data_IF_187759993120
#
_entry.id   IF_187759993120
#
_cell.length_a   1.000
_cell.length_b   1.000
_cell.length_c   1.000
_cell.angle_alpha   90.00
_cell.angle_beta   90.00
_cell.angle_gamma   90.00
#
_symmetry.space_group_name_H-M   'P 1'
#
loop_
_entity.id
_entity.type
_entity.pdbx_description
1 polymer ?
#
# COMPACT_ATOMS: atom_id res chain seq x y z
N UNK A 1 7.64 -31.16 2.00
CA UNK A 1 7.26 -29.53 1.75
C UNK A 1 5.49 -28.56 2.17
N UNK A 2 5.80 -28.00 2.73
CA UNK A 2 4.34 -27.75 3.15
C UNK A 2 3.94 -26.91 2.19
N UNK A 3 3.11 -26.81 1.31
CA UNK A 3 2.70 -25.71 0.31
C UNK A 3 1.31 -24.44 0.77
N UNK A 4 2.73 -23.67 0.04
CA UNK A 4 2.64 -22.67 1.04
C UNK A 4 0.95 -22.35 0.57
N UNK A 5 0.10 -21.88 1.53
CA UNK A 5 -1.55 -21.70 1.25
C UNK A 5 -1.99 -20.61 0.61
N UNK A 6 -0.77 -19.48 0.32
CA UNK A 6 -0.84 -18.25 0.02
C UNK A 6 -0.09 -17.50 -1.21
N UNK A 7 0.26 -19.03 -1.72
CA UNK A 7 1.15 -18.91 -3.64
C UNK A 7 1.75 -18.01 -3.54
N UNK A 8 2.31 -16.73 -2.35
CA UNK A 8 3.16 -16.01 -2.61
C UNK A 8 4.59 -15.88 -2.40
N UNK A 9 5.16 -17.60 -2.79
CA UNK A 9 6.26 -17.84 -3.44
C UNK A 9 7.93 -16.85 -4.00
N UNK A 10 6.74 -16.03 -4.86
CA UNK A 10 7.14 -15.53 -6.29
C UNK A 10 8.72 -14.26 -5.38
N UNK A 11 7.96 -13.88 -3.79
CA UNK A 11 8.17 -13.12 -2.96
C UNK A 11 9.61 -13.31 -2.33
N UNK A 12 10.15 -12.42 -1.58
CA UNK A 12 11.52 -12.68 -1.16
C UNK A 12 11.10 -13.79 0.57
N UNK A 13 12.06 -14.20 0.73
CA UNK A 13 12.09 -15.28 2.04
C UNK A 13 11.48 -14.23 3.10
N UNK A 14 11.62 -13.20 3.87
CA UNK A 14 11.69 -12.34 5.10
C UNK A 14 10.50 -11.46 4.56
N UNK A 15 10.12 -10.92 2.97
CA UNK A 15 8.67 -10.73 2.66
C UNK A 15 7.32 -11.64 2.66
N UNK A 16 7.56 -12.92 2.30
CA UNK A 16 6.71 -13.68 2.69
C UNK A 16 6.54 -14.00 4.10
N UNK A 17 7.46 -14.22 5.18
CA UNK A 17 7.40 -14.84 6.42
C UNK A 17 7.04 -12.88 6.92
N UNK A 18 6.92 -12.07 7.04
CA UNK A 18 6.04 -10.61 7.15
C UNK A 18 4.81 -10.43 7.18
N UNK A 19 4.59 -10.89 5.65
CA UNK A 19 3.40 -10.98 5.49
C UNK A 19 2.31 -12.17 5.90
N UNK A 20 2.90 -13.31 6.05
CA UNK A 20 1.88 -14.36 6.71
C UNK A 20 2.07 -14.04 8.15
N UNK A 21 2.89 -13.74 9.12
CA UNK A 21 2.88 -13.24 10.33
C UNK A 21 1.85 -12.23 10.58
N UNK A 22 1.67 -11.45 10.21
CA UNK A 22 0.40 -10.12 9.79
C UNK A 22 -0.56 -10.60 9.90
N UNK A 23 -0.95 -11.28 8.52
CA UNK A 23 -1.86 -12.19 8.03
C UNK A 23 -2.47 -13.11 9.24
N UNK A 24 -1.68 -14.09 10.05
CA UNK A 24 -1.75 -14.69 10.96
C UNK A 24 -2.02 -14.30 12.71
N UNK A 25 -1.93 -13.23 13.02
CA UNK A 25 -1.68 -11.99 14.34
C UNK A 25 -3.02 -11.59 13.83
N UNK A 26 -3.21 -10.67 12.92
CA UNK A 26 -4.61 -9.85 12.80
C UNK A 26 -5.69 -10.85 12.12
N UNK A 27 -5.69 -11.81 12.18
CA UNK A 27 -7.00 -12.90 11.30
C UNK A 27 -7.20 -12.63 9.79
N UNK A 28 -6.77 -12.03 9.04
CA UNK A 28 -6.93 -11.73 7.80
C UNK A 28 -6.86 -13.32 7.15
N UNK A 29 -7.91 -13.12 5.88
CA UNK A 29 -8.76 -13.92 5.15
C UNK A 29 -7.96 -13.34 3.77
N UNK A 30 -6.62 -13.92 3.54
CA UNK A 30 -5.73 -12.80 2.42
C UNK A 30 -6.11 -14.14 1.20
N UNK A 31 -5.90 -13.09 0.33
CA UNK A 31 -5.94 -13.98 -1.53
C UNK A 31 -5.01 -13.43 -2.06
N UNK A 32 -4.51 -13.92 -3.18
CA UNK A 32 -3.79 -12.96 -4.40
C UNK A 32 -5.45 -13.25 -5.48
N UNK A 33 -5.18 -11.61 -6.34
CA UNK A 33 -6.03 -11.45 -7.01
C UNK A 33 -5.27 -11.50 -8.69
N UNK A 34 -5.64 -11.68 -9.63
CA UNK A 34 -6.11 -11.79 -10.78
C UNK A 34 -5.72 -9.86 -10.96
N UNK A 35 -4.88 -9.44 -11.97
CA UNK A 35 -4.81 -8.25 -12.49
C UNK A 35 -6.34 -7.33 -12.62
N UNK A 36 -6.52 -6.06 -11.72
CA UNK A 36 -7.31 -5.19 -11.65
C UNK A 36 -6.95 -3.51 -12.22
N UNK A 37 -7.74 -3.14 -13.47
CA UNK A 37 -7.18 -1.91 -14.04
C UNK A 37 -7.73 -0.53 -12.61
N UNK A 38 -8.58 -1.52 -11.86
CA UNK A 38 -9.14 -0.16 -10.89
C UNK A 38 -8.79 0.11 -9.70
N UNK A 39 -7.79 -1.22 -9.22
CA UNK A 39 -7.38 -1.69 -8.15
C UNK A 39 -5.95 -2.62 -7.73
N UNK A 40 -5.19 -2.20 -7.19
CA UNK A 40 -3.58 -3.25 -7.14
C UNK A 40 -3.79 -3.69 -5.79
N UNK A 41 -4.50 -3.61 -4.67
CA UNK A 41 -5.18 -4.13 -3.39
C UNK A 41 -6.47 -4.12 -3.21
N UNK A 42 -7.12 -4.59 -2.00
CA UNK A 42 -8.59 -4.48 -1.66
C UNK A 42 -8.66 -4.87 -0.10
N UNK A 43 -8.97 -4.10 0.93
CA UNK A 43 -9.42 -4.86 2.37
C UNK A 43 -10.97 -4.71 2.11
N UNK A 44 -11.64 -5.44 2.44
CA UNK A 44 -12.98 -5.48 3.18
C UNK A 44 -13.06 -5.98 4.27
N UNK A 45 -14.53 -5.56 5.49
CA UNK A 45 -14.86 -6.02 5.99
C UNK A 45 -16.27 -6.53 6.13
N UNK A 46 -16.61 -7.51 6.48
CA UNK A 46 -17.52 -8.64 6.35
C UNK A 46 -18.61 -8.52 7.52
N UNK A 47 -19.47 -7.42 7.79
CA UNK A 47 -20.45 -7.27 9.20
C UNK A 47 -20.92 -8.54 9.46
N UNK A 48 -21.40 -9.17 9.11
CA UNK A 48 -22.33 -10.36 9.25
C UNK A 48 -21.49 -11.65 9.77
N UNK A 49 -20.35 -11.61 9.10
CA UNK A 49 -19.23 -12.95 9.46
C UNK A 49 -18.48 -12.32 10.59
N UNK A 50 -18.32 -11.11 11.09
CA UNK A 50 -17.30 -10.21 11.64
C UNK A 50 -15.91 -11.28 11.25
N UNK A 51 -15.61 -10.75 9.81
CA UNK A 51 -14.50 -11.47 9.38
C UNK A 51 -13.64 -9.61 8.27
N UNK A 52 -12.57 -9.86 8.19
CA UNK A 52 -11.43 -9.03 7.15
C UNK A 52 -11.24 -9.25 6.51
N UNK A 53 -11.15 -9.41 5.30
CA UNK A 53 -10.62 -10.15 3.83
C UNK A 53 -9.35 -8.99 2.83
N UNK A 54 -7.80 -9.57 2.53
CA UNK A 54 -7.18 -8.71 1.67
C UNK A 54 -7.23 -9.16 0.52
N UNK A 55 -7.01 -8.73 -0.25
CA UNK A 55 -6.12 -9.41 -1.69
C UNK A 55 -6.00 -8.38 -2.17
N UNK A 56 -4.52 -8.78 -3.08
CA UNK A 56 -3.47 -8.02 -3.44
C UNK A 56 -3.17 -8.83 -5.37
N UNK A 57 -2.85 -7.59 -6.00
CA UNK A 57 -2.90 -8.12 -7.23
C UNK A 57 -1.49 -9.14 -7.76
N UNK A 58 -1.36 -10.46 -8.42
CA UNK A 58 0.08 -11.08 -8.86
C UNK A 58 0.79 -10.36 -9.46
N UNK A 59 0.37 -9.27 -10.29
CA UNK A 59 1.59 -8.76 -11.45
C UNK A 59 2.08 -7.85 -11.36
N UNK A 60 2.12 -7.23 -9.93
CA UNK A 60 3.15 -6.21 -9.02
C UNK A 60 4.28 -6.87 -8.93
N UNK A 61 5.27 -6.36 -8.75
CA UNK A 61 6.44 -6.17 -8.69
C UNK A 61 6.71 -6.73 -6.81
N UNK A 62 7.93 -6.96 -6.04
CA UNK A 62 7.89 -7.74 -5.36
C UNK A 62 7.70 -6.63 -3.93
N UNK A 63 8.01 -5.38 -4.03
CA UNK A 63 8.48 -4.31 -3.05
C UNK A 63 6.74 -3.56 -3.45
N UNK A 64 6.27 -2.90 -4.49
CA UNK A 64 4.97 -3.01 -5.27
C UNK A 64 3.69 -3.71 -4.34
N UNK A 65 3.44 -4.76 -4.66
CA UNK A 65 3.18 -6.01 -3.70
C UNK A 65 3.18 -5.64 -2.24
N UNK A 66 4.32 -5.66 -1.55
CA UNK A 66 4.59 -5.08 -0.16
C UNK A 66 3.79 -4.13 0.09
N UNK A 67 4.34 -2.63 -0.55
CA UNK A 67 3.81 -1.62 0.16
C UNK A 67 2.01 -1.98 -0.23
N UNK A 68 1.52 -2.43 -1.34
CA UNK A 68 0.11 -2.50 -1.30
C UNK A 68 -0.09 -3.62 -0.05
N UNK A 69 0.06 -4.73 0.07
CA UNK A 69 -0.16 -5.32 1.10
C UNK A 69 -0.43 -4.53 2.19
N UNK A 70 1.03 -3.69 3.15
CA UNK A 70 0.75 -2.83 4.21
C UNK A 70 -1.02 -1.41 3.96
N UNK A 71 -1.06 -1.10 2.70
CA UNK A 71 -1.85 -0.31 2.41
C UNK A 71 -3.34 -0.55 2.86
N UNK A 72 -3.69 -2.00 2.28
CA UNK A 72 -4.75 -2.78 2.97
C UNK A 72 -4.88 -2.92 4.59
N UNK A 73 -3.40 -3.58 4.99
CA UNK A 73 -3.85 -3.55 6.33
C UNK A 73 -3.51 -2.25 7.18
N UNK A 74 -3.70 -0.89 6.36
CA UNK A 74 -3.72 0.07 7.51
C UNK A 74 -5.33 0.44 7.40
N UNK A 75 -5.81 -0.19 6.59
CA UNK A 75 -7.48 0.20 6.55
C UNK A 75 -8.00 -1.52 7.32
N UNK A 76 -7.54 -2.14 7.77
CA UNK A 76 -7.65 -2.73 8.42
C UNK A 76 -7.52 -2.47 9.81
N UNK A 77 -6.38 -1.98 9.99
CA UNK A 77 -5.82 -1.23 11.63
C UNK A 77 -6.62 -0.42 11.69
N UNK A 78 -6.89 0.76 10.55
CA UNK A 78 -7.56 1.39 11.01
C UNK A 78 -9.08 1.56 11.30
N UNK A 79 -9.57 0.60 10.57
CA UNK A 79 -11.22 0.11 10.54
C UNK A 79 -11.41 -0.37 11.93
N UNK A 80 -10.37 -1.52 12.39
CA UNK A 80 -11.05 -1.45 14.09
C UNK A 80 -10.53 -0.72 15.37
N UNK A 81 -9.46 0.35 14.97
CA UNK A 81 -9.41 1.20 15.77
C UNK A 81 -10.77 2.52 16.07
N UNK A 82 -11.28 2.88 15.03
CA UNK A 82 -12.03 4.17 14.66
C UNK A 82 -13.51 3.63 14.15
N UNK A 83 -13.71 1.86 14.06
CA UNK A 83 -15.16 1.34 13.93
C UNK A 83 -15.53 1.85 12.48
N UNK A 84 -14.52 2.32 11.61
CA UNK A 84 -14.62 3.21 10.31
C UNK A 84 -15.26 4.22 10.24
N UNK A 85 -15.40 4.91 11.41
CA UNK A 85 -16.09 6.52 11.38
C UNK A 85 -15.02 7.59 11.21
N UNK A 86 -13.95 7.01 10.35
CA UNK A 86 -12.96 7.95 9.78
C UNK A 86 -12.63 7.80 8.31
N UNK A 87 -12.77 9.03 7.68
CA UNK A 87 -11.87 8.95 6.57
C UNK A 87 -10.84 7.83 5.80
N UNK A 88 -11.55 7.05 4.99
CA UNK A 88 -10.25 5.75 4.45
C UNK A 88 -9.07 5.90 3.85
N UNK A 89 -8.38 7.54 4.02
CA UNK A 89 -7.22 8.25 4.11
C UNK A 89 -6.79 9.45 4.51
N UNK A 90 -7.57 9.30 5.50
CA UNK A 90 -7.63 10.84 6.58
C UNK A 90 -6.07 10.39 7.70
N UNK A 91 -5.74 11.55 8.35
CA UNK A 91 -5.12 11.55 9.22
C UNK A 91 -4.94 10.24 10.21
N UNK A 92 -5.72 9.59 10.44
CA UNK A 92 -5.56 8.01 11.23
C UNK A 92 -4.98 7.23 10.25
N UNK A 93 -5.68 6.84 9.07
CA UNK A 93 -4.82 6.27 8.16
C UNK A 93 -3.25 6.46 7.44
N UNK A 94 -3.30 7.42 7.54
CA UNK A 94 -1.90 7.79 6.88
C UNK A 94 -1.14 7.83 8.25
N UNK A 95 -1.16 8.28 9.50
CA UNK A 95 -0.54 7.93 10.75
C UNK A 95 -0.33 6.16 10.78
N UNK A 96 -1.03 5.35 10.31
CA UNK A 96 -1.11 3.86 10.83
C UNK A 96 -0.35 3.31 9.23
N UNK A 97 -0.44 3.80 8.35
CA UNK A 97 0.15 3.46 6.75
C UNK A 97 1.78 3.61 7.47
N UNK A 98 2.21 4.93 7.62
CA UNK A 98 3.49 5.26 7.95
C UNK A 98 4.54 4.05 9.26
N UNK A 99 3.22 3.91 10.32
CA UNK A 99 4.17 3.23 11.43
C UNK A 99 4.23 1.98 10.87
N UNK A 100 3.28 1.65 9.61
CA UNK A 100 3.43 0.09 9.53
C UNK A 100 4.80 -0.22 8.46
N UNK A 101 5.27 1.05 7.55
CA UNK A 101 6.05 0.98 6.89
C UNK A 101 7.37 1.07 7.39
N UNK A 102 7.59 2.02 8.61
CA UNK A 102 8.43 2.40 9.37
C UNK A 102 8.57 0.80 9.92
N UNK A 103 8.08 0.28 10.58
CA UNK A 103 8.10 -1.42 11.11
C UNK A 103 8.85 -1.98 10.21
N UNK A 104 7.77 -2.66 8.91
CA UNK A 104 8.42 -3.35 7.86
C UNK A 104 9.91 -3.02 7.18
N UNK A 105 10.34 -1.85 7.21
CA UNK A 105 11.67 -1.20 6.83
C UNK A 105 12.52 -1.57 7.95
N UNK A 106 12.60 -1.68 8.96
CA UNK A 106 13.35 -1.95 10.40
C UNK A 106 13.55 -3.32 10.20
N UNK A 107 12.53 -4.15 9.85
CA UNK A 107 12.69 -5.74 9.72
C UNK A 107 12.68 -6.61 8.57
N UNK A 108 12.86 -5.91 7.46
CA UNK A 108 13.18 -6.39 6.19
C UNK A 108 14.54 -6.62 5.63
N UNK A 109 15.21 -7.27 5.38
CA UNK A 109 16.65 -6.88 4.47
C UNK A 109 16.07 -6.57 2.56
N UNK A 110 16.16 -5.07 2.85
CA UNK A 110 16.12 -4.37 1.68
C UNK A 110 17.16 -4.06 1.14
N UNK A 111 16.75 -3.95 -0.15
CA UNK A 111 17.94 -3.36 -1.23
C UNK A 111 17.84 -1.94 -1.35
N UNK A 112 18.67 -1.29 -1.82
CA UNK A 112 18.57 0.16 -1.50
C UNK A 112 17.06 0.62 -2.46
N UNK A 113 17.13 0.24 -3.78
CA UNK A 113 15.82 1.04 -4.57
C UNK A 113 14.84 0.92 -3.82
N UNK A 114 14.66 -0.61 -2.86
CA UNK A 114 13.17 -0.58 -2.05
C UNK A 114 12.87 0.03 -0.86
N UNK A 115 14.54 0.26 -0.17
CA UNK A 115 14.06 1.20 0.86
C UNK A 115 13.77 2.87 -0.17
N UNK A 116 14.27 3.14 -0.71
CA UNK A 116 14.18 4.71 -1.24
C UNK A 116 12.18 4.38 -1.67
N UNK A 117 11.89 3.28 -2.21
CA UNK A 117 10.66 3.24 -2.48
C UNK A 117 9.36 3.54 -1.20
N UNK A 118 9.91 2.67 -0.13
CA UNK A 118 9.28 2.56 0.70
C UNK A 118 9.29 4.36 1.86
N UNK A 119 10.41 4.42 1.85
CA UNK A 119 10.77 6.41 2.11
C UNK A 119 9.87 6.69 1.35
N UNK A 120 9.69 6.85 0.11
CA UNK A 120 8.38 8.09 -1.14
C UNK A 120 7.64 7.45 -0.64
N UNK A 121 6.94 6.38 -0.03
CA UNK A 121 5.22 6.07 0.67
C UNK A 121 5.29 6.77 2.04
N UNK A 122 6.36 7.06 2.91
CA UNK A 122 6.26 7.55 3.77
C UNK A 122 6.33 9.13 4.11
N UNK A 123 7.13 9.66 3.41
CA UNK A 123 7.36 10.91 3.13
C UNK A 123 6.24 11.59 2.38
N UNK A 124 5.05 10.75 1.34
CA UNK A 124 4.30 11.18 0.79
C UNK A 124 2.74 9.79 0.88
N UNK A 125 1.83 9.93 2.19
CA UNK A 125 1.52 8.46 2.36
C UNK A 125 -0.28 9.24 1.38
N UNK A 126 0.01 8.01 0.29
CA UNK A 126 -0.96 8.31 -1.03
C UNK A 126 -1.96 7.57 -0.78
N UNK A 127 -3.54 7.48 -1.50
CA UNK A 127 -4.10 7.05 -1.22
C UNK A 127 -4.50 5.59 -2.64
N UNK A 128 -3.22 6.25 -3.73
CA UNK A 128 -3.87 5.70 -4.79
C UNK A 128 -2.05 5.80 -5.32
N UNK A 129 -1.48 3.99 -5.43
CA UNK A 129 -0.05 3.89 -6.23
C UNK A 129 -0.34 4.56 -7.64
N UNK A 130 -0.32 5.68 -7.68
CA UNK A 130 -0.11 6.32 -9.33
C UNK A 130 1.46 5.79 -9.88
N UNK A 131 2.31 5.32 -9.19
CA UNK A 131 3.63 5.36 -9.59
C UNK A 131 4.21 4.39 -10.83
N UNK A 132 3.05 3.63 -11.76
CA UNK A 132 4.06 2.84 -12.83
C UNK A 132 3.52 3.94 -13.27
N UNK A 133 5.14 5.30 -13.84
CA UNK A 133 5.01 5.12 -14.75
C UNK A 133 6.63 4.49 -15.26
N UNK A 134 6.41 3.92 -16.41
CA UNK A 134 8.32 3.47 -16.74
C UNK A 134 9.23 4.07 -16.98
N UNK A 135 8.32 5.09 -17.61
CA UNK A 135 8.66 6.69 -18.33
C UNK A 135 8.78 7.79 -18.07
N UNK A 136 8.79 8.13 -16.60
CA UNK A 136 8.64 9.61 -16.43
C UNK A 136 9.27 10.07 -15.38
N UNK A 137 10.36 11.01 -15.37
CA UNK A 137 11.70 11.40 -15.10
C UNK A 137 11.28 12.37 -14.44
N UNK A 138 10.35 13.25 -14.79
CA UNK A 138 10.48 14.38 -14.25
C UNK A 138 9.11 15.18 -13.96
N UNK A 139 8.20 14.25 -13.32
CA UNK A 139 6.90 14.88 -12.70
C UNK A 139 7.00 15.58 -11.48
N UNK A 140 7.14 16.86 -11.76
CA UNK A 140 7.36 17.68 -10.72
C UNK A 140 5.76 18.17 -9.80
N UNK A 141 5.47 17.81 -8.24
CA UNK A 141 4.49 17.97 -7.76
C UNK A 141 4.18 19.08 -7.02
N UNK A 142 2.59 19.95 -7.24
CA UNK A 142 2.27 20.58 -6.69
C UNK A 142 2.49 21.24 -5.74
N UNK A 143 2.81 20.55 -4.76
CA UNK A 143 3.75 20.97 -3.57
C UNK A 143 4.81 21.19 -3.55
N UNK A 144 5.70 21.56 -4.97
CA UNK A 144 6.89 22.04 -4.88
C UNK A 144 6.94 23.19 -5.37
N UNK A 145 5.87 23.77 -5.88
CA UNK A 145 5.38 25.11 -6.63
C UNK A 145 5.50 25.98 -5.47
N UNK A 146 6.30 27.94 -6.01
CA UNK A 146 6.61 28.35 -4.83
C UNK A 146 4.85 28.94 -4.73
N UNK A 147 4.53 29.71 -3.62
CA UNK A 147 3.26 30.40 -3.54
C UNK A 147 3.24 31.46 -4.15
N UNK A 148 2.02 31.61 -5.34
CA UNK A 148 1.61 32.23 -6.32
C UNK A 148 1.86 32.15 -7.16
N UNK A 149 2.50 30.68 -7.61
CA UNK A 149 3.08 30.10 -9.06
C UNK A 149 1.25 29.74 -9.70
N UNK A 150 1.50 30.04 -11.14
CA UNK A 150 0.39 30.05 -12.19
C UNK A 150 0.87 28.84 -12.58
N UNK A 151 -0.19 27.86 -13.29
CA UNK A 151 0.64 26.81 -14.43
C UNK A 151 -0.75 26.36 -15.15
N UNK A 152 -0.82 26.23 -16.03
CA UNK A 152 -1.45 25.91 -17.21
C UNK A 152 -1.81 23.83 -17.57
N UNK A 153 -3.02 23.35 -17.54
CA UNK A 153 -3.06 22.51 -17.68
C UNK A 153 -3.03 22.03 -19.58
N UNK A 154 -2.35 21.01 -19.82
CA UNK A 154 -3.12 20.35 -21.35
C UNK A 154 -3.71 20.86 -21.91
N UNK A 155 -5.13 20.63 -21.33
CA UNK A 155 -5.99 21.03 -21.58
C UNK A 155 -6.78 22.32 -21.48
N UNK A 156 -5.48 23.57 -21.24
CA UNK A 156 -6.00 24.41 -21.48
C UNK A 156 -6.37 25.76 -20.07
N UNK A 157 -6.56 24.31 -19.24
CA UNK A 157 -6.97 24.97 -18.11
C UNK A 157 -5.77 25.80 -16.59
N UNK A 158 -6.31 27.01 -16.68
CA UNK A 158 -5.32 27.74 -15.93
C UNK A 158 -5.61 27.66 -14.51
N UNK A 159 -4.37 27.66 -13.31
CA UNK A 159 -4.67 27.44 -11.88
C UNK A 159 -3.50 28.94 -11.20
#
# INVERSE_FOLDING_TARGET
MTRNKYNINFLPKDFQNYILRQIQSEGIFFRISSPRKSKLGDYRYNKIRNTHSISVNIDLSEIHFLITFIHELAHKKCHELHLGRVASHGKEWKQIFVELLEEAKKELKLKSTWEEEIMRNINSPRATFTGFNLDDTDALSVSDLSLYSKFELKNGRKF
#
